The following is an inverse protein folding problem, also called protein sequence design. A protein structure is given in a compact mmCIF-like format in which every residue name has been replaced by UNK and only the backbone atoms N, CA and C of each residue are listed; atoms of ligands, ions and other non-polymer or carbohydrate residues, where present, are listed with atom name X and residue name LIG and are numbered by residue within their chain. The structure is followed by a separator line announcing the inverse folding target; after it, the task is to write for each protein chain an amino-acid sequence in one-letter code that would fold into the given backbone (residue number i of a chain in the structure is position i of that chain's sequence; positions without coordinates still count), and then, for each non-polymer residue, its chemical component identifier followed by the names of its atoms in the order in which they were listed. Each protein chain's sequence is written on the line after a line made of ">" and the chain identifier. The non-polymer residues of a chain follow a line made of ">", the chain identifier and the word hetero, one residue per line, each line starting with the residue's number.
data_IF_292845825117
#
_entry.id   IF_292845825117
#
_cell.length_a   1.000
_cell.length_b   1.000
_cell.length_c   1.000
_cell.angle_alpha   90.00
_cell.angle_beta   90.00
_cell.angle_gamma   90.00
#
_symmetry.space_group_name_H-M   'P 1'
#
loop_
_entity.id
_entity.type
_entity.pdbx_description
1 polymer ?
#
# COMPACT_ATOMS: atom_id res chain seq x y z
N UNK A 1 -35.40 -11.88 -10.22
CA UNK A 1 -34.46 -12.16 -9.37
C UNK A 1 -33.31 -11.29 -9.44
N UNK A 2 -34.06 -11.00 -7.67
CA UNK A 2 -33.46 -9.39 -6.39
C UNK A 2 -32.36 -9.03 -7.45
N UNK A 3 -32.16 -7.91 -8.01
CA UNK A 3 -30.99 -7.43 -8.62
C UNK A 3 -29.75 -7.15 -7.04
N UNK A 4 -28.76 -8.55 -7.77
CA UNK A 4 -27.13 -8.77 -6.54
C UNK A 4 -26.73 -7.41 -6.72
N UNK A 5 -26.86 -6.34 -5.89
CA UNK A 5 -26.25 -5.11 -5.65
C UNK A 5 -24.86 -5.05 -6.15
N UNK A 6 -24.75 -3.95 -6.90
CA UNK A 6 -22.78 -3.88 -7.09
C UNK A 6 -22.08 -4.27 -6.40
N UNK A 7 -22.14 -4.07 -4.76
CA UNK A 7 -21.61 -4.72 -3.87
C UNK A 7 -20.88 -6.24 -3.75
N UNK A 8 -21.89 -6.93 -4.11
CA UNK A 8 -22.16 -8.54 -3.90
C UNK A 8 -21.24 -8.80 -5.19
N UNK A 9 -21.49 -8.47 -6.48
CA UNK A 9 -20.96 -8.87 -7.15
C UNK A 9 -18.98 -8.52 -7.14
N UNK A 10 -18.48 -7.30 -6.51
CA UNK A 10 -17.81 -7.08 -6.42
C UNK A 10 -16.71 -8.16 -5.05
N UNK A 11 -17.21 -8.00 -4.52
CA UNK A 11 -17.38 -8.73 -3.01
C UNK A 11 -17.10 -10.41 -4.07
N UNK A 12 -17.75 -11.08 -4.96
CA UNK A 12 -17.29 -12.57 -5.43
C UNK A 12 -16.02 -12.41 -6.35
N UNK A 13 -16.17 -11.53 -7.17
CA UNK A 13 -14.66 -10.85 -8.23
C UNK A 13 -13.17 -10.91 -6.56
N UNK A 14 -13.31 -10.05 -6.06
CA UNK A 14 -12.24 -10.35 -5.20
C UNK A 14 -12.24 -11.95 -4.07
N UNK A 15 -13.12 -12.35 -3.88
CA UNK A 15 -13.05 -13.69 -3.22
C UNK A 15 -12.81 -14.55 -4.13
N UNK A 16 -12.67 -14.73 -5.49
CA UNK A 16 -11.72 -15.31 -6.39
C UNK A 16 -10.30 -14.54 -6.84
N UNK A 17 -10.27 -13.58 -6.35
CA UNK A 17 -9.00 -12.78 -6.57
C UNK A 17 -8.33 -12.98 -5.01
N UNK A 18 -9.08 -13.47 -4.14
CA UNK A 18 -8.12 -13.81 -2.74
C UNK A 18 -7.69 -15.13 -2.61
N UNK A 19 -7.84 -15.75 -3.70
CA UNK A 19 -6.68 -17.15 -3.80
C UNK A 19 -5.52 -16.88 -4.17
N UNK A 20 -5.52 -15.88 -4.48
CA UNK A 20 -3.58 -14.88 -5.18
C UNK A 20 -4.15 -13.44 -4.26
N UNK A 21 -3.97 -13.65 -3.19
CA UNK A 21 -3.47 -12.32 -2.36
C UNK A 21 -2.35 -11.35 -2.61
N UNK A 22 -2.77 -10.42 -3.39
CA UNK A 22 -1.72 -9.71 -3.73
C UNK A 22 -1.80 -7.95 -3.37
N UNK A 23 -1.23 -7.43 -2.55
CA UNK A 23 -0.80 -6.80 -2.03
C UNK A 23 -0.16 -5.68 -2.45
N UNK A 24 -1.15 -4.08 -2.61
CA UNK A 24 -0.97 -2.87 -3.36
C UNK A 24 0.50 -1.88 -2.92
N UNK A 25 1.36 -1.68 -3.91
CA UNK A 25 2.08 -0.22 -3.81
C UNK A 25 1.37 0.62 -4.29
N UNK A 26 1.27 1.64 -3.88
CA UNK A 26 0.12 3.02 -4.71
C UNK A 26 1.37 4.28 -4.63
N UNK A 27 1.64 4.62 -5.94
CA UNK A 27 2.65 6.06 -5.58
C UNK A 27 1.92 7.36 -6.13
N UNK A 28 2.17 7.84 -5.76
CA UNK A 28 1.28 9.07 -6.01
C UNK A 28 2.00 10.08 -5.10
N UNK A 29 2.21 11.69 -6.12
CA UNK A 29 2.35 13.16 -5.32
C UNK A 29 1.39 12.83 -3.47
N UNK A 30 1.48 13.72 -2.56
CA UNK A 30 0.80 14.15 -1.52
C UNK A 30 -0.55 14.98 -2.49
N UNK A 31 -1.69 14.55 -2.29
CA UNK A 31 -2.77 15.33 -2.21
C UNK A 31 -3.42 14.14 -4.00
N UNK A 32 -2.67 13.17 -4.22
CA UNK A 32 -3.67 12.67 -5.07
C UNK A 32 -4.60 11.94 -5.18
N UNK A 33 -4.99 11.81 -4.26
CA UNK A 33 -6.61 11.44 -3.54
C UNK A 33 -6.16 10.00 -3.27
N UNK A 34 -4.98 9.33 -3.02
CA UNK A 34 -5.16 7.99 -2.69
C UNK A 34 -5.44 7.45 -1.24
N UNK A 35 -5.94 7.78 0.07
CA UNK A 35 -6.85 7.90 0.66
C UNK A 35 -8.01 7.86 0.47
N UNK A 36 -8.37 8.71 -0.51
CA UNK A 36 -10.23 8.75 -0.84
C UNK A 36 -10.26 7.40 -1.74
N UNK A 37 -9.34 7.16 -2.45
CA UNK A 37 -9.53 6.35 -3.47
C UNK A 37 -9.67 4.82 -2.73
N UNK A 38 -8.82 4.56 -1.58
CA UNK A 38 -9.02 3.22 -1.08
C UNK A 38 -9.95 3.58 -0.18
N UNK A 39 -10.81 4.69 0.52
CA UNK A 39 -12.17 4.80 1.76
C UNK A 39 -12.55 4.11 0.22
N UNK A 40 -13.00 4.63 -0.88
CA UNK A 40 -13.98 4.66 -1.95
C UNK A 40 -14.17 3.07 -2.13
N UNK A 41 -12.53 2.35 -2.69
CA UNK A 41 -12.62 1.27 -2.47
C UNK A 41 -13.13 -0.16 -1.50
N UNK A 42 -12.87 0.33 -0.10
CA UNK A 42 -13.34 -0.54 0.93
C UNK A 42 -14.78 -0.51 0.95
N UNK A 43 -15.48 0.83 1.03
CA UNK A 43 -16.93 0.92 0.81
C UNK A 43 -17.47 0.15 -0.35
N UNK A 44 -17.08 0.08 -1.28
CA UNK A 44 -17.82 -0.77 -2.64
C UNK A 44 -17.81 -1.91 -2.48
N UNK A 45 -16.47 -2.51 -1.73
CA UNK A 45 -16.13 -4.21 -1.45
C UNK A 45 -17.11 -4.50 -0.13
N UNK A 46 -17.60 -3.34 0.78
CA UNK A 46 -18.29 -3.62 1.92
C UNK A 46 -17.22 -4.13 2.47
N UNK A 47 -16.13 -3.87 2.96
CA UNK A 47 -15.08 -4.47 4.39
C UNK A 47 -14.71 -3.25 4.72
N UNK A 48 -14.79 -3.76 5.91
CA UNK A 48 -14.01 -2.42 7.14
C UNK A 48 -12.21 -2.24 6.76
N UNK A 49 -12.16 -1.12 7.23
CA UNK A 49 -11.07 -0.49 6.12
C UNK A 49 -10.22 0.23 7.84
N UNK A 50 -9.07 -0.29 8.07
CA UNK A 50 -8.32 0.48 9.00
C UNK A 50 -7.24 1.69 8.25
N UNK A 51 -6.85 2.93 8.28
CA UNK A 51 -5.73 3.73 7.86
C UNK A 51 -4.62 3.85 9.23
N UNK A 52 -3.31 3.54 8.44
CA UNK A 52 -2.16 4.14 9.59
C UNK A 52 -1.17 5.06 8.55
N UNK A 53 -0.45 5.24 9.20
CA UNK A 53 1.19 5.76 8.49
C UNK A 53 1.89 5.39 8.85
N UNK A 54 2.98 4.85 8.16
CA UNK A 54 4.33 4.38 8.33
C UNK A 54 5.62 5.06 9.66
N UNK A 55 5.21 6.30 9.66
CA UNK A 55 5.72 6.89 10.77
C UNK A 55 5.27 6.75 12.18
N UNK A 56 3.84 6.42 11.98
CA UNK A 56 3.30 6.16 13.74
C UNK A 56 3.79 4.98 13.79
N UNK A 57 4.13 4.41 12.84
CA UNK A 57 4.69 2.93 13.21
C UNK A 57 5.97 2.42 13.88
N UNK A 58 6.79 3.75 13.43
CA UNK A 58 8.49 3.55 13.61
C UNK A 58 8.75 4.69 14.71
N UNK A 59 7.57 5.43 15.75
CA UNK A 59 7.70 6.72 16.58
C UNK A 59 7.89 5.77 18.17
N UNK A 60 6.93 4.82 17.82
CA UNK A 60 7.15 4.05 19.32
C UNK A 60 7.99 2.98 19.84
N UNK A 61 8.90 3.21 18.79
CA UNK A 61 10.21 2.09 19.30
C UNK A 61 9.94 0.34 18.91
N UNK A 62 8.62 0.14 18.88
CA UNK A 62 8.28 -1.45 18.90
C UNK A 62 7.35 -1.35 17.76
N UNK A 63 7.66 -2.02 16.61
CA UNK A 63 6.58 -2.28 15.58
C UNK A 63 5.35 -2.94 16.10
N UNK A 64 5.59 -3.88 17.06
CA UNK A 64 4.86 -4.94 17.36
C UNK A 64 3.61 -4.06 17.57
N UNK A 65 4.00 -3.44 18.25
CA UNK A 65 2.53 -3.10 19.33
C UNK A 65 1.88 -1.84 18.81
N UNK A 66 2.43 -0.90 17.72
CA UNK A 66 1.51 -0.42 16.80
C UNK A 66 0.82 -1.67 15.68
N UNK A 67 1.60 -2.33 15.11
CA UNK A 67 0.56 -3.27 14.43
C UNK A 67 -0.31 -4.08 14.71
N UNK A 68 -0.25 -4.27 16.15
CA UNK A 68 -1.56 -4.71 16.93
C UNK A 68 -2.65 -3.70 17.34
N UNK A 69 -2.25 -2.41 17.26
CA UNK A 69 -3.03 -1.02 17.15
C UNK A 69 -4.19 -1.05 15.99
N UNK A 70 -3.37 -1.37 15.03
CA UNK A 70 -3.85 -1.06 13.37
C UNK A 70 -5.27 -2.56 13.23
N UNK A 71 -4.29 -3.65 13.45
CA UNK A 71 -5.10 -4.97 13.56
C UNK A 71 -6.57 -4.71 14.84
N UNK A 72 -6.37 -3.98 15.81
CA UNK A 72 -7.30 -3.08 16.71
C UNK A 72 -8.28 -2.45 15.85
N UNK A 73 -7.90 -1.29 15.33
CA UNK A 73 -8.89 -0.71 14.94
C UNK A 73 -9.69 -1.33 13.77
N UNK A 74 -9.07 -2.08 13.06
CA UNK A 74 -9.54 -3.01 11.93
C UNK A 74 -10.89 -3.74 12.30
N UNK A 75 -10.57 -4.34 13.73
CA UNK A 75 -11.41 -5.54 14.26
C UNK A 75 -12.54 -4.33 14.29
N UNK A 76 -12.62 -2.88 15.31
CA UNK A 76 -13.37 -2.00 15.65
C UNK A 76 -14.44 -1.94 14.65
N UNK A 77 -13.77 -1.82 13.45
CA UNK A 77 -14.26 -1.00 12.20
C UNK A 77 -15.08 -2.42 11.57
N UNK A 78 -15.09 -3.50 11.79
CA UNK A 78 -15.95 -4.80 11.38
C UNK A 78 -16.70 -5.13 12.82
N UNK A 79 -16.71 -3.92 13.43
CA UNK A 79 -18.29 -4.23 14.73
C UNK A 79 -17.29 -5.40 15.73
N UNK A 80 -16.09 -5.88 15.39
CA UNK A 80 -15.68 -6.71 16.51
C UNK A 80 -16.27 -8.34 16.19
N UNK A 81 -15.84 -8.16 14.52
CA UNK A 81 -16.28 -9.71 13.75
C UNK A 81 -15.20 -9.88 13.51
N UNK A 82 -14.52 -10.87 13.87
CA UNK A 82 -12.74 -11.39 13.64
C UNK A 82 -12.96 -11.60 11.88
N UNK A 83 -13.98 -12.71 11.93
CA UNK A 83 -14.19 -13.27 9.78
C UNK A 83 -13.77 -12.03 9.25
N UNK A 84 -14.82 -11.26 9.72
CA UNK A 84 -15.16 -9.93 8.54
C UNK A 84 -14.10 -8.87 8.91
N UNK A 85 -13.22 -8.82 10.07
CA UNK A 85 -12.23 -8.21 9.64
C UNK A 85 -10.86 -8.75 9.39
N UNK A 86 -10.59 -9.99 9.08
CA UNK A 86 -9.59 -10.90 8.66
C UNK A 86 -9.59 -11.14 7.19
N UNK A 87 -11.12 -10.07 6.45
CA UNK A 87 -11.12 -9.85 5.16
C UNK A 87 -11.29 -7.98 4.70
N UNK A 88 -10.84 -7.60 5.93
CA UNK A 88 -10.17 -6.08 5.58
C UNK A 88 -9.51 -5.79 5.00
N UNK A 89 -9.48 -4.58 4.77
CA UNK A 89 -8.10 -3.86 4.41
C UNK A 89 -7.14 -2.84 5.36
N UNK A 90 -6.16 -3.04 5.33
CA UNK A 90 -4.99 -2.04 5.79
C UNK A 90 -4.28 -1.15 4.75
N UNK A 91 -4.77 -0.11 5.11
CA UNK A 91 -4.21 1.30 4.16
C UNK A 91 -2.64 1.68 5.00
N UNK A 92 -1.07 1.47 4.99
CA UNK A 92 -0.76 2.05 5.62
C UNK A 92 0.15 3.44 4.45
N UNK A 93 -0.15 4.61 4.97
CA UNK A 93 0.34 5.72 3.82
C UNK A 93 1.96 5.93 4.52
N UNK A 94 2.35 7.08 3.40
CA UNK A 94 3.75 7.16 3.77
C UNK A 94 5.00 6.20 4.22
N UNK A 95 5.04 5.41 3.23
CA UNK A 95 5.74 4.47 3.43
C UNK A 95 6.90 4.20 2.72
N UNK A 96 7.02 5.22 1.32
CA UNK A 96 8.91 6.02 1.53
C UNK A 96 9.47 6.31 2.45
N UNK A 97 8.57 6.66 3.75
CA UNK A 97 9.74 7.53 4.84
C UNK A 97 10.46 6.21 5.71
N UNK A 98 9.95 5.14 5.49
CA UNK A 98 10.22 3.77 5.83
C UNK A 98 11.82 3.62 4.95
N UNK A 99 11.90 4.23 3.73
CA UNK A 99 12.82 3.64 3.05
C UNK A 99 14.66 3.76 3.36
N UNK A 100 15.50 3.05 2.77
CA UNK A 100 16.69 3.60 3.60
C UNK A 100 17.52 4.30 2.50
N UNK A 101 18.06 5.48 3.25
CA UNK A 101 18.93 6.46 3.03
C UNK A 101 19.88 6.27 2.53
N UNK A 102 19.74 6.77 0.75
CA UNK A 102 21.10 6.60 -0.36
C UNK A 102 22.64 7.17 0.25
N UNK A 103 22.43 7.67 0.82
CA UNK A 103 23.58 8.11 1.38
C UNK A 103 24.12 8.30 2.75
N UNK A 104 24.00 7.52 3.51
CA UNK A 104 23.95 7.23 4.54
C UNK A 104 25.77 6.52 4.94
N UNK A 105 26.52 7.22 5.02
CA UNK A 105 28.01 6.50 5.31
C UNK A 105 27.64 5.11 6.59
N UNK A 106 26.67 5.81 7.34
CA UNK A 106 25.97 4.53 8.45
C UNK A 106 24.89 4.27 7.66
N UNK A 107 24.80 2.61 8.08
CA UNK A 107 23.51 2.06 7.29
C UNK A 107 22.30 2.41 8.60
N UNK A 108 21.68 3.42 7.59
CA UNK A 108 19.99 3.39 8.17
C UNK A 108 19.33 2.33 8.62
N UNK A 109 20.01 1.56 9.69
CA UNK A 109 19.32 0.54 10.53
C UNK A 109 17.82 0.23 10.74
N UNK A 110 17.59 1.57 11.31
CA UNK A 110 16.11 2.07 11.24
C UNK A 110 14.97 1.69 10.11
N UNK A 111 15.12 2.29 9.09
CA UNK A 111 14.29 2.02 7.92
C UNK A 111 14.20 0.93 6.93
N UNK A 112 15.61 -0.32 7.43
CA UNK A 112 15.34 -1.27 7.07
C UNK A 112 15.19 -2.49 8.03
N UNK A 113 15.33 -2.01 9.19
CA UNK A 113 14.44 -3.03 10.21
C UNK A 113 13.21 -2.58 10.11
N UNK A 114 12.25 -1.30 9.93
CA UNK A 114 10.90 -1.37 10.04
C UNK A 114 10.17 -2.39 8.83
N UNK A 115 10.73 -1.86 7.60
CA UNK A 115 10.58 -2.74 6.50
C UNK A 115 10.88 -4.31 6.61
N UNK A 116 11.71 -4.82 7.19
CA UNK A 116 11.90 -6.57 7.86
C UNK A 116 10.99 -6.69 9.09
N UNK A 117 10.57 -5.66 9.73
CA UNK A 117 9.29 -6.06 10.73
C UNK A 117 7.61 -5.97 10.27
N UNK A 118 7.56 -5.42 9.06
CA UNK A 118 6.59 -5.43 8.25
C UNK A 118 6.52 -6.70 7.13
N UNK A 119 7.29 -7.39 7.21
CA UNK A 119 7.37 -8.30 6.17
C UNK A 119 6.19 -9.58 7.19
N UNK A 120 6.13 -9.66 8.10
CA UNK A 120 5.73 -11.00 8.79
C UNK A 120 4.08 -10.45 8.51
N UNK A 121 3.60 -9.23 8.82
CA UNK A 121 2.51 -9.02 8.86
C UNK A 121 1.48 -9.04 7.34
N UNK A 122 2.69 -8.99 6.45
CA UNK A 122 2.30 -8.85 4.68
C UNK A 122 2.26 -10.38 4.14
N UNK A 123 3.34 -11.20 4.86
CA UNK A 123 3.00 -12.67 4.96
C UNK A 123 1.99 -13.16 5.58
N UNK A 124 1.07 -12.89 6.47
CA UNK A 124 0.20 -13.25 7.09
C UNK A 124 1.21 -13.68 8.46
N UNK A 125 0.46 -13.87 9.67
CA UNK A 125 0.63 -13.83 10.72
C UNK A 125 -1.07 -13.92 11.91
N UNK A 126 -0.69 -14.66 13.10
CA UNK A 126 -1.93 -14.05 14.15
C UNK A 126 -1.56 -12.87 14.68
N UNK A 127 -2.38 -12.26 15.45
CA UNK A 127 -2.39 -11.51 15.82
C UNK A 127 -3.29 -11.18 16.95
N UNK A 128 -2.40 -11.45 18.16
CA UNK A 128 -3.46 -11.18 19.56
C UNK A 128 -3.80 -9.42 19.50
N UNK A 129 -4.71 -9.58 19.68
CA UNK A 129 -5.52 -7.85 20.14
C UNK A 129 -6.52 -7.65 21.04
N UNK A 130 -6.88 -6.63 21.36
CA UNK A 130 -7.74 -6.40 22.63
C UNK A 130 -9.42 -6.31 21.49
N UNK A 131 -10.07 -6.97 22.35
CA UNK A 131 -11.68 -6.81 21.45
C UNK A 131 -12.44 -5.85 22.71
N UNK A 132 -13.05 -4.60 22.09
CA UNK A 132 -13.35 -3.68 22.32
C UNK A 132 -12.53 -2.20 23.23
N UNK A 133 -11.50 -2.57 23.41
CA UNK A 133 -10.71 -1.64 23.52
C UNK A 133 -9.67 -0.97 22.86
N UNK A 134 -8.98 0.31 22.81
CA UNK A 134 -8.05 1.06 22.48
C UNK A 134 -6.54 0.69 23.48
N UNK A 135 -6.97 0.51 24.30
CA UNK A 135 -5.52 -0.19 25.33
C UNK A 135 -5.37 -1.20 25.42
N UNK A 136 -4.19 -1.49 25.84
CA UNK A 136 -3.68 -2.88 26.42
C UNK A 136 -3.99 -2.95 27.90
N UNK A 137 -5.19 -2.77 28.09
CA UNK A 137 -5.43 -3.39 29.42
C UNK A 137 -5.77 -4.81 29.90
N UNK A 138 -5.34 -5.31 31.05
CA UNK A 138 -5.46 -6.87 31.62
C UNK A 138 -6.61 -7.34 31.86
N UNK A 139 -7.62 -6.08 31.46
CA UNK A 139 -8.95 -7.24 31.83
C UNK A 139 -9.36 -7.45 30.56
N UNK A 140 -9.31 -6.81 29.58
CA UNK A 140 -10.15 -6.91 28.04
C UNK A 140 -9.49 -8.53 28.04
N UNK A 141 -10.73 -8.63 26.94
CA UNK A 141 -10.83 -9.84 26.50
C UNK A 141 -9.82 -9.63 25.51
N UNK A 142 -9.41 -10.62 24.66
CA UNK A 142 -8.31 -10.79 23.77
C UNK A 142 -8.76 -11.48 22.64
N UNK A 143 -8.50 -11.88 21.41
CA UNK A 143 -8.43 -12.64 20.36
C UNK A 143 -7.78 -12.19 19.49
N UNK A 144 -7.60 -13.19 18.97
CA UNK A 144 -6.50 -13.61 17.43
C UNK A 144 -7.17 -13.61 16.03
N UNK A 145 -6.69 -12.38 15.49
CA UNK A 145 -6.37 -12.17 13.82
C UNK A 145 -5.73 -12.74 13.23
N UNK A 146 -6.08 -13.17 12.17
CA UNK A 146 -5.29 -13.75 10.75
C UNK A 146 -4.98 -12.73 9.97
N UNK A 147 -3.78 -12.32 9.84
CA UNK A 147 -3.54 -11.34 8.59
C UNK A 147 -3.43 -11.80 6.91
N UNK A 148 -3.35 -13.13 7.49
CA UNK A 148 -3.52 -14.20 5.99
C UNK A 148 -4.49 -13.39 4.62
N UNK A 149 -5.36 -12.73 4.97
CA UNK A 149 -6.55 -12.56 4.16
C UNK A 149 -6.85 -11.02 3.70
N UNK A 150 -6.47 -10.11 5.09
CA UNK A 150 -6.25 -8.97 5.06
C UNK A 150 -5.36 -8.22 3.51
N UNK A 151 -6.36 -7.50 3.18
CA UNK A 151 -5.41 -7.06 1.70
C UNK A 151 -4.86 -5.70 2.46
N UNK A 152 -3.32 -5.64 2.28
CA UNK A 152 -2.55 -4.49 2.51
C UNK A 152 -2.44 -3.83 1.29
N UNK A 153 -2.12 -2.37 1.67
CA UNK A 153 -2.23 -1.53 0.85
C UNK A 153 -1.42 -0.39 1.30
N UNK A 154 0.08 -0.35 0.71
CA UNK A 154 0.81 0.77 0.82
C UNK A 154 1.46 1.97 0.28
N UNK A 155 0.56 3.31 0.34
CA UNK A 155 0.84 4.41 -0.14
C UNK A 155 2.33 5.32 0.45
N UNK A 156 2.70 5.82 -0.98
CA UNK A 156 3.71 6.56 -0.33
C UNK A 156 3.90 7.88 -1.75
N UNK A 157 4.12 9.01 -1.65
CA UNK A 157 4.78 10.34 -2.48
C UNK A 157 5.93 9.96 -3.39
N UNK A 158 7.03 9.19 -2.43
CA UNK A 158 8.15 8.91 -3.15
C UNK A 158 8.60 9.97 -4.20
N UNK A 159 9.14 11.11 -3.12
CA UNK A 159 10.17 12.20 -3.59
C UNK A 159 11.32 11.72 -4.07
N UNK A 160 12.14 12.40 -5.28
CA UNK A 160 12.97 12.40 -6.27
C UNK A 160 12.87 10.86 -7.14
N UNK A 161 11.97 10.11 -7.14
CA UNK A 161 11.55 8.71 -7.65
C UNK A 161 11.73 9.09 -9.29
N UNK A 162 10.95 9.90 -9.90
CA UNK A 162 10.98 11.11 -10.71
C UNK A 162 12.61 10.73 -11.45
N UNK A 163 13.30 10.92 -10.51
CA UNK A 163 14.88 11.70 -11.13
C UNK A 163 15.99 10.10 -11.03
N UNK A 164 15.33 9.21 -10.30
CA UNK A 164 15.62 7.61 -10.60
C UNK A 164 15.33 7.32 -11.84
N UNK A 165 14.07 7.31 -12.43
CA UNK A 165 13.94 7.09 -13.50
C UNK A 165 14.05 7.49 -14.47
N UNK A 166 14.40 8.82 -14.81
CA UNK A 166 15.27 9.47 -15.29
C UNK A 166 16.79 9.37 -15.73
N UNK A 167 17.59 8.98 -14.49
CA UNK A 167 18.26 8.32 -14.83
C UNK A 167 18.83 7.28 -15.21
N UNK A 168 17.68 6.19 -14.84
CA UNK A 168 17.62 4.88 -15.66
C UNK A 168 17.38 4.88 -17.17
N UNK A 169 16.15 5.80 -17.83
CA UNK A 169 16.13 5.94 -18.93
C UNK A 169 17.28 6.49 -20.02
N UNK A 170 17.75 7.82 -19.30
CA UNK A 170 19.06 8.31 -19.89
C UNK A 170 20.14 7.61 -20.13
N UNK A 171 20.51 6.31 -19.19
CA UNK A 171 21.75 5.70 -19.30
C UNK A 171 21.39 4.77 -20.77
N UNK A 172 19.95 4.11 -20.48
CA UNK A 172 19.23 3.27 -21.85
C UNK A 172 19.39 4.13 -23.10
N UNK A 173 18.83 4.84 -23.15
CA UNK A 173 18.99 5.46 -24.46
C UNK A 173 20.82 6.23 -24.98
N UNK A 174 21.27 6.37 -23.74
CA UNK A 174 22.92 6.31 -24.33
C UNK A 174 23.76 5.33 -25.16
N UNK A 175 23.00 4.20 -24.83
CA UNK A 175 23.83 3.48 -25.68
C UNK A 175 23.12 3.54 -27.25
N UNK A 176 22.55 4.15 -27.25
CA UNK A 176 22.33 4.04 -28.63
C UNK A 176 21.94 5.45 -29.46
N UNK A 177 21.34 6.67 -29.28
CA UNK A 177 21.66 8.62 -29.33
C UNK A 177 21.51 9.29 -28.29
N UNK A 178 22.32 10.25 -28.27
CA UNK A 178 22.81 10.82 -26.91
C UNK A 178 22.10 12.23 -26.47
N UNK A 179 20.98 12.77 -27.35
CA UNK A 179 21.33 14.55 -26.86
C UNK A 179 19.86 14.55 -26.60
N UNK A 180 19.06 14.20 -27.89
CA UNK A 180 17.47 14.39 -27.81
C UNK A 180 17.11 13.84 -27.13
N UNK A 181 16.89 12.58 -26.62
CA UNK A 181 16.32 11.80 -25.79
C UNK A 181 16.34 12.02 -24.46
N UNK A 182 17.45 13.06 -23.64
CA UNK A 182 17.67 13.10 -22.59
C UNK A 182 16.36 14.95 -22.19
N UNK A 183 16.56 15.33 -23.09
CA UNK A 183 15.40 16.72 -23.14
C UNK A 183 13.79 15.83 -23.13
N UNK A 184 13.73 14.78 -24.01
CA UNK A 184 12.30 14.15 -23.94
C UNK A 184 11.76 13.72 -22.63
N UNK A 185 12.44 13.12 -22.07
CA UNK A 185 12.41 12.21 -20.53
C UNK A 185 12.47 13.64 -19.19
N UNK A 186 13.27 14.79 -19.29
CA UNK A 186 13.08 16.00 -18.75
C UNK A 186 11.75 16.64 -18.64
N UNK A 187 11.14 16.23 -19.74
CA UNK A 187 9.21 17.41 -19.82
C UNK A 187 8.57 16.19 -19.99
N UNK A 188 8.64 15.06 -19.77
CA UNK A 188 7.50 13.79 -19.99
C UNK A 188 6.88 14.16 -18.23
N UNK A 189 5.43 14.21 -18.63
CA UNK A 189 4.62 14.37 -17.42
C UNK A 189 4.20 13.44 -16.95
N UNK A 190 4.53 12.25 -17.74
CA UNK A 190 3.82 10.45 -17.76
C UNK A 190 5.53 10.09 -17.13
N UNK A 191 6.05 10.36 -17.01
CA UNK A 191 7.49 9.99 -15.89
C UNK A 191 7.37 9.04 -14.97
N UNK A 192 6.62 9.10 -13.47
CA UNK A 192 6.26 8.35 -12.65
C UNK A 192 5.41 6.65 -13.48
N UNK A 193 4.42 7.07 -14.32
CA UNK A 193 3.88 5.63 -14.95
C UNK A 193 5.10 5.02 -15.57
N UNK A 194 6.43 5.28 -15.67
CA UNK A 194 7.21 4.12 -15.96
C UNK A 194 8.34 3.40 -15.05
N UNK A 195 7.85 3.35 -13.89
CA UNK A 195 8.32 3.47 -12.96
C UNK A 195 8.75 1.45 -12.50
N UNK A 196 9.45 1.45 -12.49
CA UNK A 196 10.12 -0.36 -12.16
C UNK A 196 10.15 -0.91 -10.45
N UNK A 197 9.87 -1.89 -10.45
CA UNK A 197 10.19 -2.60 -8.90
C UNK A 197 11.90 -2.27 -8.65
N UNK A 198 12.40 -1.97 -9.52
CA UNK A 198 13.90 -1.95 -9.21
C UNK A 198 14.60 0.14 -8.80
N UNK A 199 13.39 0.72 -9.78
CA UNK A 199 13.46 2.42 -9.63
C UNK A 199 13.36 2.27 -8.03
N UNK A 200 12.34 1.48 -7.49
CA UNK A 200 11.69 1.24 -6.12
C UNK A 200 12.18 1.13 -5.33
N UNK A 201 13.36 -0.05 -5.51
CA UNK A 201 14.53 -0.61 -5.14
C UNK A 201 15.31 0.24 -4.92
N UNK A 202 15.98 1.02 -5.53
CA UNK A 202 17.09 2.23 -5.85
C UNK A 202 16.64 3.62 -4.70
N UNK A 203 15.28 3.53 -4.47
CA UNK A 203 14.42 4.76 -3.99
C UNK A 203 15.11 4.17 -2.49
N UNK A 204 14.96 3.03 -2.01
CA UNK A 204 15.59 2.51 -0.38
C UNK A 204 14.54 1.34 -0.14
N UNK A 205 13.61 0.64 -1.15
CA UNK A 205 12.89 -0.39 -0.42
C UNK A 205 13.85 -1.66 -0.64
N UNK A 206 13.56 -2.61 0.28
CA UNK A 206 14.23 -3.46 0.35
C UNK A 206 13.76 -4.97 -1.13
N UNK A 207 14.09 -5.42 -1.29
CA UNK A 207 13.59 -6.64 -2.70
C UNK A 207 12.60 -7.27 -1.93
N UNK A 208 12.58 -7.90 -0.76
CA UNK A 208 11.96 -8.70 -0.33
C UNK A 208 10.47 -8.11 0.62
N UNK A 209 10.76 -6.80 0.44
CA UNK A 209 9.05 -5.93 0.72
C UNK A 209 8.38 -5.70 0.07
N UNK A 210 8.85 -5.82 -1.17
CA UNK A 210 8.80 -5.17 -2.70
C UNK A 210 7.98 -6.31 -3.42
N UNK A 211 8.51 -7.48 -3.12
CA UNK A 211 8.28 -9.08 -3.07
C UNK A 211 6.96 -9.36 -2.69
N UNK A 212 6.55 -8.77 -1.20
CA UNK A 212 4.96 -8.68 -0.97
C UNK A 212 4.14 -7.98 -1.44
N UNK A 213 4.56 -6.87 -2.13
CA UNK A 213 3.83 -5.76 -3.09
C UNK A 213 3.97 -5.71 -4.53
N UNK A 214 3.31 -6.97 -5.38
CA UNK A 214 3.64 -7.21 -6.23
C UNK A 214 2.74 -6.38 -7.26
N UNK A 215 1.62 -5.74 -6.71
CA UNK A 215 1.02 -5.19 -7.65
C UNK A 215 1.05 -3.60 -7.16
N UNK A 216 1.73 -2.90 -8.46
CA UNK A 216 2.41 -1.37 -8.40
C UNK A 216 1.14 -0.66 -8.89
N UNK A 217 1.02 0.24 -8.58
CA UNK A 217 0.27 1.33 -9.20
C UNK A 217 0.82 2.91 -9.17
N UNK A 218 0.57 3.82 -9.70
CA UNK A 218 1.02 4.97 -10.00
C UNK A 218 -0.15 6.08 -10.19
N UNK A 219 -0.11 6.85 -9.19
CA UNK A 219 -1.42 8.20 -9.27
C UNK A 219 -0.77 9.02 -9.65
N UNK A 220 -1.44 9.84 -10.77
CA UNK A 220 -1.10 11.13 -11.42
C UNK A 220 -1.75 12.02 -10.24
N UNK A 221 -1.73 13.14 -10.35
CA UNK A 221 -2.64 14.12 -9.63
C UNK A 221 -4.30 13.99 -10.00
N UNK A 222 -5.17 12.95 -9.46
CA UNK A 222 -6.28 12.95 -9.91
C UNK A 222 -7.46 13.73 -9.87
N UNK A 223 -7.83 14.12 -10.95
CA UNK A 223 -9.18 15.02 -10.72
C UNK A 223 -10.25 14.41 -10.35
N UNK A 224 -11.09 14.96 -10.23
CA UNK A 224 -12.60 14.19 -9.50
C UNK A 224 -13.19 13.67 -10.25
N UNK A 225 -12.90 13.99 -11.79
CA UNK A 225 -13.86 13.31 -12.60
C UNK A 225 -13.02 11.90 -12.84
N UNK A 226 -11.82 12.28 -13.09
CA UNK A 226 -10.92 10.77 -13.16
C UNK A 226 -11.01 9.67 -12.01
N UNK A 227 -11.06 10.14 -10.99
CA UNK A 227 -11.71 9.29 -9.91
C UNK A 227 -13.01 8.75 -10.17
N UNK A 228 -13.79 9.57 -10.35
CA UNK A 228 -15.15 8.65 -10.81
C UNK A 228 -15.34 8.22 -12.03
N UNK A 229 -14.25 8.33 -13.03
CA UNK A 229 -14.09 7.01 -14.14
C UNK A 229 -13.37 5.91 -13.31
N UNK A 230 -12.61 5.76 -12.80
CA UNK A 230 -11.77 4.69 -12.60
C UNK A 230 -12.92 4.02 -11.34
N UNK A 231 -13.72 4.56 -10.51
CA UNK A 231 -14.81 3.93 -9.46
C UNK A 231 -15.74 2.84 -10.65
N UNK A 232 -15.92 3.47 -11.68
CA UNK A 232 -17.15 3.34 -12.85
C UNK A 232 -16.73 2.45 -13.74
N UNK A 233 -15.32 1.97 -14.29
CA UNK A 233 -14.74 1.35 -14.95
C UNK A 233 -14.73 -0.65 -14.17
N UNK A 234 -14.50 -1.50 -14.93
CA UNK A 234 -14.67 -2.71 -14.21
C UNK A 234 -13.38 -2.78 -13.72
N UNK A 235 -13.44 -3.40 -12.80
CA UNK A 235 -12.31 -3.79 -11.70
C UNK A 235 -10.62 -4.21 -12.33
N UNK A 236 -10.99 -5.08 -13.65
CA UNK A 236 -9.89 -5.68 -14.28
C UNK A 236 -8.86 -3.95 -14.55
N UNK A 237 -9.81 -2.82 -14.60
CA UNK A 237 -8.79 -1.86 -15.71
C UNK A 237 -8.19 -1.57 -14.18
N UNK A 238 -8.26 -1.35 -12.85
CA UNK A 238 -8.00 -0.93 -11.68
C UNK A 238 -6.69 -1.80 -11.48
N UNK A 239 -6.95 -2.86 -11.53
CA UNK A 239 -5.14 -4.10 -11.63
C UNK A 239 -4.35 -4.36 -12.79
N UNK A 240 -4.69 -3.73 -14.12
CA UNK A 240 -3.66 -3.98 -15.11
C UNK A 240 -2.82 -3.21 -15.20
N UNK A 241 -2.91 -2.34 -14.09
CA UNK A 241 -1.79 -0.92 -14.93
C UNK A 241 -0.41 -1.17 -13.27
#
# INVERSE_FOLDING_TARGET
>A
APSRGLGDVYKRQMDEIEIEKSNILMIGPTGSGKTYLVKTLARLLDVPLAITDATSLTEAGYIGDDIESVVSKLLAAADNDVERAEHGIIFIDEIDKIAKKRNANQRDVSGESVQQGMLKLLEGAEIEVPVGASSKNAMVPMTMVNTKNILFICGGAFPDLEDIIKERLNKEASIGFKADLKDKYDNDENLLAKVTTEDVRKFGMIPEFLGRLPVMFTLEALTEDMLVRILKEPKNAIIRQ
#
